data_IF_651826963808
#
_entry.id   IF_651826963808
#
_cell.length_a   1.000
_cell.length_b   1.000
_cell.length_c   1.000
_cell.angle_alpha   90.00
_cell.angle_beta   90.00
_cell.angle_gamma   90.00
#
_symmetry.space_group_name_H-M   'P 1'
#
loop_
_entity.id
_entity.type
_entity.pdbx_description
1 polymer ?
#
# COMPACT_ATOMS: atom_id res chain seq x y z
N UNK A 1 -11.07 18.86 24.86
CA UNK A 1 -10.55 18.85 23.28
C UNK A 1 -10.32 20.63 23.22
N UNK A 2 -9.23 21.32 23.39
CA UNK A 2 -8.88 22.65 23.16
C UNK A 2 -9.41 22.87 21.60
N UNK A 3 -10.17 24.12 21.97
CA UNK A 3 -10.90 24.55 20.48
C UNK A 3 -10.07 25.37 20.00
N UNK A 4 -9.44 24.89 18.29
CA UNK A 4 -9.01 26.03 17.43
C UNK A 4 -9.48 26.37 16.31
N UNK A 5 -8.68 27.47 15.69
CA UNK A 5 -8.97 27.92 14.78
C UNK A 5 -8.16 27.56 13.49
N UNK A 6 -8.75 27.19 12.49
CA UNK A 6 -7.64 27.19 11.31
C UNK A 6 -7.32 28.56 10.37
N UNK A 7 -6.16 28.80 10.03
CA UNK A 7 -5.57 30.19 9.32
C UNK A 7 -6.09 29.62 7.79
N UNK A 8 -7.05 30.30 7.29
CA UNK A 8 -7.86 30.03 5.40
C UNK A 8 -6.17 30.40 4.40
N UNK A 9 -5.27 30.70 4.90
CA UNK A 9 -4.14 31.60 4.21
C UNK A 9 -2.62 30.29 3.94
N UNK A 10 -2.66 29.99 5.48
CA UNK A 10 -1.21 29.16 5.73
C UNK A 10 -1.83 27.80 6.18
N UNK A 11 -3.14 27.55 6.44
CA UNK A 11 -3.62 26.14 7.54
C UNK A 11 -2.65 26.02 8.74
N UNK A 12 -2.30 26.66 9.31
CA UNK A 12 -1.45 26.62 10.96
C UNK A 12 -2.94 26.66 11.54
N UNK A 13 -3.16 25.42 12.59
CA UNK A 13 -4.12 25.65 13.85
C UNK A 13 -3.14 26.61 14.58
N UNK A 14 -4.38 27.34 15.08
CA UNK A 14 -3.77 28.80 16.34
C UNK A 14 -5.04 28.03 17.30
N UNK A 15 -4.58 28.80 18.30
CA UNK A 15 -5.32 29.22 20.18
C UNK A 15 -6.26 29.77 19.75
N UNK A 16 -7.44 29.76 19.78
CA UNK A 16 -8.53 30.37 20.26
C UNK A 16 -8.33 31.40 20.96
N UNK A 17 -7.36 32.05 21.56
CA UNK A 17 -7.32 33.37 22.45
C UNK A 17 -6.28 34.09 21.46
N UNK A 18 -5.73 33.71 20.71
CA UNK A 18 -4.71 33.86 19.68
C UNK A 18 -5.75 35.15 18.15
N UNK A 19 -5.88 36.64 18.94
CA UNK A 19 -6.55 37.10 17.36
C UNK A 19 -6.02 37.36 16.32
N UNK A 20 -4.45 36.57 16.12
CA UNK A 20 -3.40 36.69 14.96
C UNK A 20 -3.33 35.17 14.66
N UNK A 21 -2.98 34.83 13.22
CA UNK A 21 -2.65 33.97 13.17
C UNK A 21 -0.79 33.65 13.63
N UNK A 22 0.03 32.80 14.16
CA UNK A 22 1.14 32.59 14.36
C UNK A 22 1.89 32.65 13.15
N UNK A 23 1.75 32.06 12.14
CA UNK A 23 2.66 32.12 10.92
C UNK A 23 2.32 33.52 10.18
N UNK A 24 1.94 33.92 9.85
CA UNK A 24 1.47 35.25 8.59
C UNK A 24 1.01 35.79 9.29
N UNK A 25 0.49 36.47 10.85
CA UNK A 25 0.22 37.71 11.68
C UNK A 25 -1.29 38.20 10.74
N UNK A 26 -2.38 37.30 10.09
CA UNK A 26 -3.30 37.79 9.59
C UNK A 26 -4.82 37.32 11.05
N UNK A 27 -5.29 38.31 10.76
CA UNK A 27 -6.60 38.28 12.02
C UNK A 27 -7.19 36.94 11.64
N UNK A 28 -7.95 36.18 12.76
CA UNK A 28 -8.96 35.27 12.27
C UNK A 28 -9.80 35.52 11.56
N UNK A 29 -10.10 36.84 11.33
CA UNK A 29 -11.95 36.82 10.51
C UNK A 29 -11.12 37.14 9.50
N UNK A 30 -10.19 37.00 9.12
CA UNK A 30 -9.29 37.88 7.64
C UNK A 30 -9.95 36.63 6.66
N UNK A 31 -10.61 37.75 5.42
CA UNK A 31 -11.36 36.50 4.35
C UNK A 31 -10.63 37.34 2.87
N UNK A 32 -10.12 36.38 2.33
CA UNK A 32 -9.65 36.67 1.10
C UNK A 32 -10.78 37.42 0.19
N UNK A 33 -10.10 38.55 -0.31
CA UNK A 33 -11.05 39.70 -1.01
C UNK A 33 -11.05 38.85 -2.62
N UNK A 34 -11.76 38.75 -3.13
CA UNK A 34 -11.85 37.88 -4.63
C UNK A 34 -12.12 39.26 -5.59
N UNK A 35 -10.59 40.13 -5.69
CA UNK A 35 -10.58 41.28 -6.51
C UNK A 35 -9.18 40.85 -7.25
N UNK A 36 -9.74 40.19 -8.58
CA UNK A 36 -8.80 40.28 -9.92
C UNK A 36 -8.91 41.43 -10.46
N UNK A 37 -8.49 42.68 -9.44
CA UNK A 37 -7.94 44.07 -9.98
C UNK A 37 -5.91 43.67 -9.70
N UNK A 38 -5.42 43.71 -10.24
CA UNK A 38 -4.09 43.50 -10.66
C UNK A 38 -3.70 45.02 -10.44
N UNK A 39 -3.24 45.72 -9.39
CA UNK A 39 -2.43 46.72 -9.12
C UNK A 39 -1.41 46.72 -9.71
N UNK A 40 -0.85 46.83 -11.00
CA UNK A 40 0.86 47.10 -11.10
C UNK A 40 1.32 48.29 -10.62
N UNK A 41 1.48 47.84 -9.69
CA UNK A 41 2.75 49.46 -8.72
C UNK A 41 3.86 49.25 -9.36
N UNK A 42 3.62 49.91 -10.69
CA UNK A 42 5.13 50.61 -11.55
C UNK A 42 6.08 51.23 -10.89
N UNK A 43 7.26 50.90 -10.16
CA UNK A 43 7.81 51.91 -9.73
C UNK A 43 8.30 52.40 -10.60
N UNK A 44 8.30 54.04 -10.48
CA UNK A 44 8.81 54.71 -11.29
C UNK A 44 10.08 55.22 -10.42
N UNK A 45 11.47 55.04 -11.59
CA UNK A 45 12.74 55.48 -11.35
C UNK A 45 12.50 56.25 -12.00
N UNK A 46 12.26 57.88 -11.86
CA UNK A 46 12.70 59.53 -12.56
C UNK A 46 13.79 59.62 -11.91
N UNK A 47 15.03 59.42 -12.93
CA UNK A 47 15.95 60.27 -12.46
C UNK A 47 16.46 60.88 -14.10
N UNK A 48 16.21 61.58 -14.60
CA UNK A 48 16.30 62.81 -15.61
C UNK A 48 16.45 63.92 -14.90
N UNK A 49 18.23 64.11 -14.77
CA UNK A 49 19.23 65.12 -14.56
C UNK A 49 20.44 65.36 -15.83
N UNK A 50 19.99 66.49 -16.80
CA UNK A 50 20.70 67.22 -17.37
C UNK A 50 21.66 68.51 -17.14
N UNK A 51 22.82 68.78 -16.91
CA UNK A 51 23.19 69.77 -17.38
C UNK A 51 24.31 70.04 -18.47
N UNK A 52 24.17 71.08 -19.07
CA UNK A 52 25.77 71.55 -19.56
C UNK A 52 26.16 72.40 -18.90
N UNK A 53 27.34 72.50 -18.50
CA UNK A 53 28.22 73.88 -17.90
C UNK A 53 29.69 74.00 -18.91
N UNK A 54 29.29 75.06 -19.82
CA UNK A 54 30.43 76.34 -20.19
C UNK A 54 31.68 75.75 -19.76
N UNK A 55 32.79 76.55 -20.95
CA UNK A 55 34.02 76.59 -20.97
C UNK A 55 34.58 77.95 -20.39
N UNK A 56 35.88 77.77 -19.46
CA UNK A 56 36.61 78.97 -20.37
C UNK A 56 38.07 78.24 -20.46
N UNK A 57 38.50 78.97 -21.53
CA UNK A 57 39.67 79.31 -22.05
C UNK A 57 40.91 80.43 -21.10
N UNK A 58 41.73 80.10 -20.95
CA UNK A 58 43.03 80.68 -21.09
C UNK A 58 44.34 79.38 -21.03
N UNK A 59 45.65 79.48 -22.07
CA UNK A 59 46.68 80.88 -21.82
C UNK A 59 47.80 80.48 -21.21
N UNK A 60 49.02 80.30 -21.62
CA UNK A 60 50.33 81.10 -21.23
C UNK A 60 50.82 79.41 -20.36
N UNK A 61 52.16 78.81 -21.49
CA UNK A 61 53.61 79.55 -21.85
C UNK A 61 54.57 78.63 -20.47
N UNK A 62 55.48 77.80 -21.82
CA UNK A 62 56.80 77.93 -21.63
C UNK A 62 57.80 77.36 -20.72
N UNK A 63 58.90 77.07 -20.85
CA UNK A 63 59.39 75.63 -21.26
C UNK A 63 60.60 75.06 -19.92
N UNK A 64 60.74 73.93 -19.64
CA UNK A 64 62.12 73.61 -18.77
C UNK A 64 62.59 71.93 -19.09
N UNK A 65 63.26 72.31 -20.23
CA UNK A 65 64.06 71.31 -20.17
C UNK A 65 65.43 71.05 -19.00
N UNK A 66 65.42 69.91 -18.56
CA UNK A 66 66.88 69.47 -18.62
C UNK A 66 66.98 68.47 -17.50
N UNK A 67 68.04 67.30 -17.30
CA UNK A 67 68.24 65.90 -17.47
C UNK A 67 67.87 64.75 -18.18
N UNK A 68 68.41 65.05 -19.49
CA UNK A 68 68.48 63.56 -20.20
C UNK A 68 69.74 62.87 -19.84
N UNK A 69 70.14 62.07 -18.81
CA UNK A 69 71.29 61.17 -19.19
C UNK A 69 70.93 60.37 -17.56
N UNK A 70 69.73 60.13 -16.85
CA UNK A 70 69.56 59.21 -16.08
C UNK A 70 68.32 58.58 -16.71
N UNK A 71 67.20 58.61 -17.58
CA UNK A 71 66.30 58.51 -17.89
C UNK A 71 65.77 57.25 -18.42
N UNK A 72 67.09 56.71 -19.18
CA UNK A 72 67.13 55.54 -20.09
C UNK A 72 67.36 54.36 -19.53
N UNK A 73 67.66 53.97 -18.31
CA UNK A 73 67.69 53.33 -17.54
C UNK A 73 66.50 53.09 -16.29
N UNK A 74 65.96 54.09 -16.39
CA UNK A 74 64.39 54.03 -15.59
C UNK A 74 63.55 53.78 -16.87
N UNK A 75 63.40 54.26 -17.84
CA UNK A 75 62.61 53.76 -18.64
C UNK A 75 62.95 52.00 -18.79
N UNK A 76 64.10 51.73 -19.71
CA UNK A 76 64.36 50.09 -19.35
C UNK A 76 64.00 49.38 -18.44
N UNK A 77 63.77 49.78 -17.16
CA UNK A 77 63.68 49.10 -15.69
C UNK A 77 62.41 49.19 -15.81
N UNK A 78 61.64 50.66 -16.30
CA UNK A 78 59.87 50.45 -16.09
C UNK A 78 59.72 49.13 -17.17
N UNK A 79 60.09 49.52 -18.57
CA UNK A 79 59.51 48.60 -19.35
C UNK A 79 59.88 47.24 -18.85
N UNK A 80 60.84 46.84 -18.51
CA UNK A 80 61.06 45.69 -17.81
C UNK A 80 60.30 45.06 -16.78
N UNK A 81 59.93 45.90 -15.54
CA UNK A 81 58.83 45.85 -14.40
C UNK A 81 57.73 45.63 -15.62
N UNK A 82 56.77 46.99 -16.38
CA UNK A 82 55.58 46.47 -16.94
C UNK A 82 55.40 45.03 -17.53
N UNK A 83 56.20 44.89 -18.44
CA UNK A 83 56.65 43.20 -19.36
C UNK A 83 56.15 42.38 -18.18
N UNK A 84 57.51 42.51 -16.79
CA UNK A 84 57.20 41.67 -15.80
C UNK A 84 55.98 41.42 -14.85
N UNK A 85 55.56 42.73 -14.83
CA UNK A 85 53.95 42.70 -14.32
C UNK A 85 52.66 42.09 -14.73
N UNK A 86 53.00 42.56 -16.17
CA UNK A 86 52.27 42.32 -17.72
C UNK A 86 52.09 40.55 -17.68
N UNK A 87 52.84 39.48 -17.49
CA UNK A 87 53.85 38.41 -17.75
C UNK A 87 53.64 37.57 -16.16
N UNK A 88 53.91 38.23 -15.26
CA UNK A 88 53.52 37.48 -13.58
C UNK A 88 52.61 37.93 -13.11
N UNK A 89 51.34 38.85 -13.11
CA UNK A 89 49.96 38.91 -12.34
C UNK A 89 48.91 38.31 -13.33
N UNK A 90 48.78 36.76 -13.95
CA UNK A 90 47.46 36.89 -14.47
C UNK A 90 46.64 36.75 -12.76
N UNK A 91 45.98 37.55 -12.11
CA UNK A 91 45.14 37.98 -11.43
C UNK A 91 44.00 37.83 -11.92
N UNK A 92 43.40 36.82 -11.23
CA UNK A 92 41.55 36.24 -11.80
C UNK A 92 40.56 36.58 -10.78
N UNK A 93 39.60 37.18 -11.23
CA UNK A 93 38.83 37.59 -10.54
C UNK A 93 37.40 36.11 -10.53
N UNK A 94 37.21 34.93 -9.49
CA UNK A 94 36.43 34.05 -9.78
C UNK A 94 35.37 34.57 -9.28
N UNK A 95 34.27 34.60 -10.13
CA UNK A 95 32.77 34.56 -10.14
C UNK A 95 32.35 33.79 -8.57
N UNK A 96 30.95 33.78 -8.24
CA UNK A 96 30.50 32.65 -6.98
C UNK A 96 30.72 31.06 -7.60
N UNK A 97 30.01 31.41 -8.94
CA UNK A 97 29.74 30.37 -9.90
C UNK A 97 30.87 29.85 -10.42
N UNK A 98 32.37 30.03 -10.11
CA UNK A 98 33.63 29.95 -10.81
C UNK A 98 34.24 29.05 -9.68
N UNK A 99 34.68 28.24 -10.29
CA UNK A 99 35.54 27.37 -9.84
C UNK A 99 37.16 26.58 -10.44
N UNK A 100 38.20 27.74 -9.78
CA UNK A 100 39.40 27.66 -10.87
C UNK A 100 40.07 26.23 -10.31
N UNK A 101 40.66 24.99 -11.22
CA UNK A 101 41.44 24.17 -11.10
C UNK A 101 42.76 24.37 -11.49
N UNK A 102 43.88 24.20 -10.91
CA UNK A 102 45.15 24.31 -10.97
C UNK A 102 45.58 23.07 -10.83
N UNK A 103 46.37 22.41 -12.58
CA UNK A 103 47.53 21.26 -12.04
C UNK A 103 48.39 21.63 -11.97
N UNK A 104 48.99 20.81 -10.85
CA UNK A 104 50.53 20.42 -10.18
C UNK A 104 50.91 19.43 -10.73
N UNK A 105 52.16 19.25 -10.50
CA UNK A 105 52.99 17.96 -11.05
C UNK A 105 52.51 16.42 -10.42
N UNK A 106 52.22 16.62 -9.36
CA UNK A 106 51.18 15.59 -8.77
C UNK A 106 49.60 15.83 -8.16
N UNK A 107 49.30 16.50 -8.05
CA UNK A 107 47.98 17.03 -7.41
C UNK A 107 47.08 17.91 -8.12
N UNK A 108 46.08 18.17 -8.03
CA UNK A 108 45.06 18.91 -8.81
C UNK A 108 44.41 20.03 -7.31
N UNK A 109 44.64 20.74 -7.65
CA UNK A 109 44.18 22.15 -6.60
C UNK A 109 43.00 22.98 -7.30
N UNK A 110 41.64 22.64 -6.49
CA UNK A 110 40.66 23.40 -6.73
C UNK A 110 40.39 24.76 -5.79
N UNK A 111 40.42 25.83 -6.10
CA UNK A 111 39.73 27.10 -5.51
C UNK A 111 38.10 27.83 -6.15
N UNK A 112 37.11 27.57 -4.71
CA UNK A 112 35.95 28.39 -4.85
C UNK A 112 36.21 29.47 -5.41
N UNK A 113 35.36 29.97 -6.00
CA UNK A 113 35.03 31.28 -5.59
C UNK A 113 34.07 31.76 -4.90
N UNK A 114 33.73 33.05 -4.59
CA UNK A 114 33.85 34.33 -5.21
C UNK A 114 35.29 35.10 -4.08
N UNK A 115 36.22 35.28 -5.59
CA UNK A 115 37.55 35.92 -4.97
C UNK A 115 39.02 36.07 -5.61
N UNK A 116 39.91 37.01 -5.34
CA UNK A 116 40.57 36.92 -6.32
C UNK A 116 41.77 35.92 -6.12
N UNK A 117 42.13 35.46 -6.57
CA UNK A 117 43.22 34.26 -6.82
C UNK A 117 44.56 34.54 -7.93
N UNK A 118 46.11 34.57 -7.15
CA UNK A 118 46.71 34.64 -8.03
C UNK A 118 47.28 32.92 -8.81
N UNK A 119 47.45 33.20 -9.92
CA UNK A 119 47.79 32.13 -10.44
C UNK A 119 49.15 32.33 -11.18
N UNK A 120 49.86 31.00 -10.71
CA UNK A 120 51.25 31.10 -11.32
C UNK A 120 51.05 30.80 -12.78
N UNK A 121 51.61 31.92 -13.67
CA UNK A 121 51.88 31.66 -14.78
C UNK A 121 52.64 30.27 -15.86
N UNK A 122 53.27 29.67 -14.81
CA UNK A 122 54.25 28.68 -15.22
C UNK A 122 53.00 27.16 -15.41
N UNK A 123 51.67 27.78 -14.55
CA UNK A 123 50.92 26.09 -14.40
C UNK A 123 49.89 26.57 -15.32
N UNK A 124 49.42 25.10 -15.65
CA UNK A 124 48.26 25.32 -16.55
C UNK A 124 46.94 25.11 -15.60
N UNK A 125 45.84 25.48 -15.69
CA UNK A 125 44.64 25.93 -14.85
C UNK A 125 43.87 25.59 -15.87
N UNK A 126 42.49 24.91 -15.42
CA UNK A 126 41.19 25.31 -16.09
C UNK A 126 39.77 26.01 -15.13
N UNK A 127 38.60 26.60 -15.56
CA UNK A 127 38.11 27.14 -15.02
C UNK A 127 36.95 26.55 -15.18
N UNK A 128 35.98 25.58 -14.39
CA UNK A 128 35.17 24.90 -14.40
C UNK A 128 33.63 25.90 -13.61
N UNK A 129 32.29 25.68 -13.86
CA UNK A 129 31.45 26.48 -13.21
C UNK A 129 31.14 25.44 -12.65
N UNK A 130 30.43 25.52 -11.29
CA UNK A 130 29.67 25.10 -10.57
C UNK A 130 28.36 24.62 -10.83
N UNK A 131 27.66 23.58 -10.97
CA UNK A 131 26.09 23.03 -10.95
C UNK A 131 25.86 23.34 -10.29
N UNK A 132 24.41 24.54 -10.47
CA UNK A 132 23.18 24.64 -9.54
C UNK A 132 22.54 23.22 -9.55
N UNK A 133 21.79 22.45 -8.22
CA UNK A 133 21.31 22.06 -7.69
C UNK A 133 20.00 22.51 -7.43
N UNK A 134 18.77 22.34 -7.70
CA UNK A 134 17.42 22.52 -7.09
C UNK A 134 17.14 21.49 -6.07
N UNK A 135 16.16 21.82 -5.57
CA UNK A 135 15.55 21.22 -4.27
C UNK A 135 15.15 19.12 -4.91
N UNK A 136 14.83 19.13 -6.01
CA UNK A 136 14.79 17.53 -6.34
C UNK A 136 16.18 17.57 -7.20
N UNK A 137 16.75 18.21 -7.82
CA UNK A 137 18.23 17.84 -8.65
C UNK A 137 19.06 17.06 -7.67
N UNK A 138 19.82 15.91 -8.48
CA UNK A 138 21.04 15.05 -7.69
C UNK A 138 21.66 15.32 -8.95
N UNK A 139 23.13 14.73 -8.64
CA UNK A 139 24.56 14.42 -9.14
C UNK A 139 24.79 13.08 -9.08
N UNK A 140 25.11 12.70 -9.91
CA UNK A 140 26.00 11.40 -9.60
C UNK A 140 27.63 11.77 -9.98
N UNK A 141 28.27 11.35 -8.89
CA UNK A 141 29.66 11.55 -9.01
C UNK A 141 30.68 10.48 -8.66
N UNK A 142 31.71 10.76 -9.41
CA UNK A 142 32.73 9.65 -9.39
C UNK A 142 33.95 10.17 -8.96
N UNK A 143 34.64 9.77 -8.25
CA UNK A 143 35.89 10.00 -7.98
C UNK A 143 37.44 8.84 -8.94
N UNK A 144 37.93 9.94 -9.71
CA UNK A 144 38.99 9.26 -10.91
C UNK A 144 39.77 8.20 -9.75
N UNK A 145 40.00 8.79 -8.77
CA UNK A 145 41.34 8.33 -7.78
C UNK A 145 41.23 7.05 -7.12
N UNK A 146 39.31 6.76 -6.35
CA UNK A 146 39.27 6.06 -5.71
C UNK A 146 38.05 5.35 -6.40
N UNK A 147 37.69 5.89 -7.22
CA UNK A 147 36.25 4.84 -8.08
C UNK A 147 35.68 5.17 -7.27
N UNK A 148 35.28 5.56 -6.24
CA UNK A 148 34.16 5.84 -5.30
C UNK A 148 32.96 6.55 -6.20
N UNK A 149 31.95 6.53 -5.97
CA UNK A 149 30.60 6.93 -6.28
C UNK A 149 29.90 7.60 -4.93
N UNK A 150 29.34 8.75 -5.06
CA UNK A 150 28.17 9.54 -4.16
C UNK A 150 27.29 10.62 -5.17
N UNK A 151 26.16 10.02 -4.72
CA UNK A 151 25.05 11.17 -5.39
C UNK A 151 25.00 12.11 -4.14
N UNK A 152 24.87 13.16 -5.28
CA UNK A 152 25.19 14.56 -4.32
C UNK A 152 23.47 15.42 -4.37
N UNK A 153 22.84 15.57 -3.23
CA UNK A 153 21.47 15.95 -3.36
C UNK A 153 21.46 17.65 -3.27
N UNK A 154 20.67 18.32 -4.23
CA UNK A 154 20.26 20.29 -3.86
C UNK A 154 19.18 20.14 -2.75
N UNK A 155 18.95 21.32 -2.42
CA UNK A 155 19.52 22.72 -3.09
C UNK A 155 20.69 22.67 -2.72
N UNK A 156 21.93 23.44 -3.46
CA UNK A 156 22.96 23.69 -3.51
C UNK A 156 23.82 23.95 -4.81
N UNK A 157 24.51 25.21 -4.44
CA UNK A 157 25.55 25.21 -5.51
C UNK A 157 26.85 24.14 -5.08
N UNK A 158 27.20 23.17 -6.26
CA UNK A 158 28.07 21.61 -6.12
C UNK A 158 29.02 22.47 -7.19
N UNK A 159 30.36 22.49 -6.30
CA UNK A 159 31.49 22.47 -6.90
C UNK A 159 32.16 20.97 -7.11
N UNK A 160 32.46 20.79 -8.18
CA UNK A 160 33.63 19.28 -8.40
C UNK A 160 35.03 19.34 -7.55
N UNK A 161 35.22 18.26 -6.84
CA UNK A 161 36.31 18.11 -6.29
C UNK A 161 37.96 17.92 -7.25
N UNK A 162 38.82 17.96 -6.50
CA UNK A 162 40.20 17.91 -7.72
C UNK A 162 39.62 16.54 -8.46
N UNK A 163 39.39 15.40 -8.38
CA UNK A 163 39.64 14.44 -9.17
C UNK A 163 38.14 13.62 -9.38
N UNK A 164 37.42 14.52 -9.28
CA UNK A 164 35.84 14.30 -9.29
C UNK A 164 35.63 14.65 -10.55
N UNK A 165 34.27 13.08 -11.51
CA UNK A 165 33.86 13.66 -12.46
C UNK A 165 32.64 13.44 -12.21
N UNK A 166 31.77 14.17 -13.20
CA UNK A 166 29.94 13.98 -13.68
C UNK A 166 30.14 13.06 -13.95
N UNK A 167 29.25 11.51 -13.50
CA UNK A 167 28.54 11.02 -14.61
C UNK A 167 27.22 11.40 -14.91
N UNK A 168 26.51 12.10 -14.20
CA UNK A 168 25.04 12.75 -14.54
C UNK A 168 24.34 13.41 -13.63
N UNK A 169 23.57 14.09 -14.31
CA UNK A 169 22.52 15.85 -13.16
C UNK A 169 21.16 14.51 -13.64
N UNK A 170 20.58 14.21 -12.47
CA UNK A 170 19.40 13.57 -12.46
C UNK A 170 18.35 14.82 -12.00
N UNK A 171 16.58 14.14 -11.83
CA UNK A 171 15.77 14.71 -11.11
C UNK A 171 15.27 13.53 -10.31
N UNK A 172 15.06 13.93 -8.80
CA UNK A 172 14.16 12.48 -8.06
C UNK A 172 13.30 12.77 -8.15
N UNK A 173 12.29 11.85 -8.45
CA UNK A 173 11.14 10.93 -8.68
C UNK A 173 10.15 11.84 -7.17
N UNK A 174 9.18 12.09 -7.32
CA UNK A 174 8.26 12.82 -6.38
C UNK A 174 7.09 11.80 -6.72
N UNK A 175 6.85 11.07 -5.44
CA UNK A 175 5.75 9.80 -5.07
C UNK A 175 4.49 10.50 -4.70
N UNK A 176 3.79 10.00 -5.26
CA UNK A 176 2.01 10.28 -4.42
C UNK A 176 1.95 9.31 -3.60
N UNK A 177 1.02 9.49 -2.52
CA UNK A 177 0.47 8.49 -1.76
C UNK A 177 -0.28 7.41 -1.92
N UNK A 178 -0.27 6.94 -3.43
CA UNK A 178 -0.90 5.78 -4.49
C UNK A 178 0.51 5.53 -4.73
N UNK A 179 1.81 5.53 -5.09
CA UNK A 179 2.94 5.12 -5.47
C UNK A 179 3.97 4.48 -4.72
N UNK A 180 4.41 3.84 -5.35
CA UNK A 180 6.12 3.38 -4.61
C UNK A 180 7.15 3.29 -5.46
N UNK A 181 8.40 3.08 -4.78
CA UNK A 181 9.44 2.77 -5.46
C UNK A 181 10.51 1.60 -5.26
N UNK A 182 10.22 0.59 -6.05
CA UNK A 182 11.01 -0.79 -6.05
C UNK A 182 12.55 -0.44 -6.19
N UNK A 183 13.59 -0.51 -5.09
CA UNK A 183 14.72 -0.02 -5.37
C UNK A 183 15.54 -0.92 -4.94
N UNK A 184 16.18 -1.50 -6.30
CA UNK A 184 17.18 -2.27 -6.27
C UNK A 184 18.36 -1.77 -6.39
N UNK A 185 19.91 -2.24 -5.32
CA UNK A 185 21.14 -1.39 -5.46
C UNK A 185 21.77 -2.99 -6.12
N UNK A 186 22.56 -2.07 -7.22
CA UNK A 186 23.37 -3.26 -8.34
C UNK A 186 24.16 -3.68 -7.99
N UNK A 187 25.13 -3.21 -7.20
CA UNK A 187 26.06 -3.67 -6.27
C UNK A 187 25.73 -5.32 -5.39
N UNK A 188 24.87 -5.10 -4.65
CA UNK A 188 24.31 -6.04 -3.30
C UNK A 188 23.41 -6.79 -4.17
N UNK A 189 22.50 -6.39 -4.72
CA UNK A 189 21.14 -7.12 -5.53
C UNK A 189 20.01 -6.40 -3.83
N UNK A 190 20.64 -5.61 -3.12
CA UNK A 190 19.42 -6.06 -1.98
C UNK A 190 18.13 -5.30 -2.92
N UNK A 191 16.85 -5.58 -2.20
CA UNK A 191 15.87 -4.86 -3.26
C UNK A 191 15.32 -4.14 -1.61
N UNK A 192 14.66 -2.83 -1.74
CA UNK A 192 13.76 -2.49 -1.02
C UNK A 192 12.71 -1.43 -1.33
N UNK A 193 11.65 -1.56 -0.83
CA UNK A 193 10.35 -0.73 -1.01
C UNK A 193 10.22 0.65 -0.65
N UNK A 194 9.84 1.73 -0.94
CA UNK A 194 9.94 3.10 -0.25
C UNK A 194 8.51 3.68 -0.77
N UNK A 195 7.42 3.89 -0.29
CA UNK A 195 6.27 4.40 0.08
C UNK A 195 5.75 6.03 0.25
N UNK A 196 5.46 6.27 -0.97
CA UNK A 196 4.98 7.96 -0.90
C UNK A 196 4.36 8.28 0.75
N UNK A 197 3.77 9.11 0.54
CA UNK A 197 4.41 10.73 -0.02
C UNK A 197 5.17 11.07 0.80
N UNK A 198 6.62 11.28 -0.72
CA UNK A 198 7.93 11.39 -0.34
C UNK A 198 8.50 11.82 -1.76
N UNK A 199 9.68 12.49 -1.84
CA UNK A 199 10.39 12.43 -2.60
C UNK A 199 11.76 11.49 -2.83
N UNK A 200 11.87 10.50 -3.89
CA UNK A 200 12.97 9.46 -3.81
C UNK A 200 14.02 10.22 -4.85
N UNK A 201 15.47 10.24 -4.36
CA UNK A 201 16.79 10.39 -4.91
C UNK A 201 17.77 9.20 -4.89
N UNK A 202 17.56 8.60 -5.91
CA UNK A 202 18.26 7.44 -6.51
C UNK A 202 19.68 7.55 -5.53
N UNK A 203 20.40 6.97 -5.30
CA UNK A 203 21.84 6.44 -4.29
C UNK A 203 22.78 6.02 -5.54
N UNK A 204 23.89 6.07 -5.55
CA UNK A 204 25.20 5.99 -6.14
C UNK A 204 24.79 4.88 -7.30
N UNK A 205 24.12 3.92 -6.60
CA UNK A 205 24.47 2.46 -7.45
C UNK A 205 23.24 1.87 -7.20
N UNK A 206 21.71 2.87 -7.06
CA UNK A 206 20.72 2.58 -7.07
C UNK A 206 19.76 2.48 -7.91
N UNK A 207 19.28 1.61 -8.73
CA UNK A 207 18.03 1.87 -9.29
C UNK A 207 16.44 2.29 -8.70
N UNK A 208 15.69 2.55 -9.43
CA UNK A 208 14.50 1.61 -8.82
C UNK A 208 12.89 2.68 -9.90
N UNK A 209 12.30 1.71 -10.00
CA UNK A 209 11.28 1.78 -11.20
C UNK A 209 10.06 2.10 -10.09
N UNK A 210 9.36 3.20 -10.35
CA UNK A 210 8.47 3.48 -9.55
C UNK A 210 6.79 3.13 -10.16
N UNK A 211 5.84 2.42 -9.49
CA UNK A 211 4.88 1.37 -9.61
C UNK A 211 4.03 1.78 -8.44
N UNK A 212 2.26 2.05 -8.99
CA UNK A 212 1.56 2.44 -8.42
C UNK A 212 1.12 0.80 -7.67
N UNK A 213 0.81 1.78 -6.19
CA UNK A 213 0.08 0.93 -5.46
C UNK A 213 -1.28 0.00 -5.58
N UNK A 214 -1.61 -1.46 -5.34
CA UNK A 214 -2.51 -1.96 -5.31
C UNK A 214 -3.95 -1.40 -4.75
N UNK A 215 -4.88 -0.71 -5.34
CA UNK A 215 -6.01 -0.68 -4.63
C UNK A 215 -7.12 -1.15 -4.85
N UNK A 216 -7.21 -2.29 -3.31
CA UNK A 216 -8.53 -2.63 -3.08
C UNK A 216 -9.68 -2.51 -2.16
N UNK A 217 -10.66 -2.70 -3.08
CA UNK A 217 -12.11 -2.43 -2.59
C UNK A 217 -12.80 -3.26 -1.38
N UNK A 218 -13.68 -3.01 -0.92
CA UNK A 218 -14.43 -3.73 0.18
C UNK A 218 -14.57 -5.14 0.27
N UNK A 219 -14.64 -5.60 -1.42
CA UNK A 219 -14.99 -6.89 -2.17
C UNK A 219 -13.35 -7.66 -2.62
N UNK A 220 -12.49 -7.21 -2.60
CA UNK A 220 -11.11 -7.52 -3.11
C UNK A 220 -9.97 -7.52 -1.71
N UNK A 221 -9.27 -8.55 -2.25
CA UNK A 221 -8.05 -9.16 -1.81
C UNK A 221 -6.98 -9.35 -2.59
N UNK A 222 -5.94 -9.40 -1.83
CA UNK A 222 -4.56 -9.95 -2.07
C UNK A 222 -4.09 -10.91 -1.54
N UNK A 223 -3.55 -11.80 -2.32
CA UNK A 223 -2.87 -12.97 -1.70
C UNK A 223 -1.27 -12.63 -1.55
N UNK A 224 -0.87 -12.81 -0.80
CA UNK A 224 0.71 -12.68 -1.21
C UNK A 224 1.50 -13.41 -0.45
N UNK A 225 2.68 -13.70 -1.51
CA UNK A 225 3.45 -15.09 -1.40
C UNK A 225 5.21 -14.42 -1.06
N UNK A 226 5.82 -14.45 0.48
CA UNK A 226 6.70 -14.18 0.50
C UNK A 226 7.94 -14.77 -0.63
N UNK A 227 8.74 -14.52 -1.31
CA UNK A 227 9.41 -15.30 -2.64
C UNK A 227 11.25 -15.61 -1.59
N UNK A 228 11.25 -15.66 -0.66
CA UNK A 228 12.45 -16.08 0.58
C UNK A 228 11.81 -16.80 1.60
N UNK A 229 11.11 -16.55 2.38
CA UNK A 229 10.19 -17.60 3.15
C UNK A 229 9.34 -18.77 3.01
N UNK A 230 8.44 -18.27 1.61
CA UNK A 230 7.38 -18.62 0.84
C UNK A 230 5.97 -18.69 1.90
N UNK A 231 6.35 -17.67 2.79
CA UNK A 231 5.12 -17.71 3.60
C UNK A 231 3.97 -16.51 2.42
N UNK A 232 2.77 -17.55 3.30
CA UNK A 232 1.67 -16.74 2.13
C UNK A 232 0.59 -16.34 3.09
N UNK A 233 0.25 -15.39 2.94
CA UNK A 233 -1.07 -14.35 3.57
C UNK A 233 -1.72 -13.62 2.92
N UNK A 234 -2.96 -13.33 3.08
CA UNK A 234 -4.39 -12.27 2.56
C UNK A 234 -4.37 -10.84 3.27
N UNK A 235 -4.71 -9.84 2.49
CA UNK A 235 -4.55 -8.56 2.91
C UNK A 235 -6.31 -8.45 2.01
N UNK A 236 -6.97 -7.89 2.96
CA UNK A 236 -8.47 -7.32 2.52
C UNK A 236 -8.76 -5.79 2.32
N UNK A 237 -9.73 -5.94 1.35
CA UNK A 237 -9.88 -4.16 1.14
C UNK A 237 -10.49 -3.38 2.52
N UNK A 238 -10.89 -2.65 2.47
CA UNK A 238 -10.52 -1.74 1.50
C UNK A 238 -9.36 -1.10 1.99
N UNK A 239 -8.33 -0.93 1.30
CA UNK A 239 -7.18 -0.23 1.39
C UNK A 239 -5.94 -0.21 0.06
N UNK A 240 -5.22 0.78 0.24
CA UNK A 240 -4.12 0.48 -0.40
C UNK A 240 -3.11 -0.52 -0.26
N UNK A 241 -2.76 -1.36 -1.03
CA UNK A 241 -1.89 -2.37 -0.42
C UNK A 241 -0.15 -1.83 -1.08
N UNK A 242 0.75 -1.91 -0.88
CA UNK A 242 2.24 -2.23 -0.72
C UNK A 242 2.80 -3.32 -1.46
N UNK A 243 3.20 -4.18 -2.05
CA UNK A 243 4.19 -4.99 -1.66
C UNK A 243 6.01 -4.85 -1.29
N UNK A 244 5.69 -5.87 -0.54
CA UNK A 244 7.82 -6.19 0.32
C UNK A 244 8.32 -6.03 -0.79
N UNK A 245 9.54 -6.26 -0.52
CA UNK A 245 10.63 -5.85 -1.90
C UNK A 245 10.61 -7.48 -2.25
N UNK A 246 10.52 -8.62 -1.90
CA UNK A 246 10.11 -9.96 -2.16
C UNK A 246 9.26 -10.52 -2.08
N UNK A 247 7.76 -10.19 -2.45
CA UNK A 247 6.67 -10.31 -2.29
C UNK A 247 5.88 -10.15 -3.60
N UNK A 248 5.92 -11.68 -4.12
CA UNK A 248 4.95 -12.00 -4.99
C UNK A 248 3.72 -11.83 -4.81
N UNK A 249 2.48 -11.54 -5.50
CA UNK A 249 0.80 -11.00 -5.32
C UNK A 249 -0.17 -11.61 -6.55
N UNK A 250 -1.35 -11.88 -6.38
CA UNK A 250 -2.01 -12.33 -6.80
C UNK A 250 -3.39 -11.70 -6.13
N UNK A 251 -4.21 -10.64 -6.80
CA UNK A 251 -5.31 -9.82 -6.57
C UNK A 251 -6.41 -10.86 -7.01
N UNK A 252 -7.43 -11.13 -5.85
CA UNK A 252 -8.40 -11.70 -6.27
C UNK A 252 -10.02 -10.92 -5.59
N UNK A 253 -11.20 -11.15 -6.12
CA UNK A 253 -12.83 -11.43 -5.34
C UNK A 253 -12.82 -12.07 -4.37
N UNK A 254 -13.77 -11.63 -3.23
CA UNK A 254 -14.31 -12.02 -2.33
C UNK A 254 -15.54 -12.94 -2.76
N UNK A 255 -15.80 -13.96 -2.42
CA UNK A 255 -16.92 -14.61 -2.51
C UNK A 255 -18.47 -14.06 -2.16
N UNK A 256 -18.96 -13.30 -2.33
CA UNK A 256 -20.65 -13.32 -1.59
C UNK A 256 -21.47 -14.15 -1.49
N UNK A 257 -21.54 -14.31 -0.18
CA UNK A 257 -22.52 -15.32 0.03
C UNK A 257 -23.86 -14.98 0.62
N UNK A 258 -25.22 -15.65 -0.15
CA UNK A 258 -26.31 -15.17 0.43
C UNK A 258 -26.94 -15.76 1.70
N UNK A 259 -27.79 -15.51 2.33
CA UNK A 259 -28.75 -16.29 3.57
C UNK A 259 -28.53 -17.47 3.29
N UNK A 260 -28.70 -17.77 2.58
CA UNK A 260 -28.76 -19.63 2.11
C UNK A 260 -27.25 -20.38 1.20
N UNK A 261 -26.54 -19.67 1.53
CA UNK A 261 -25.06 -19.94 0.86
C UNK A 261 -24.14 -20.38 1.62
N UNK A 262 -23.11 -21.36 1.92
CA UNK A 262 -22.10 -21.35 2.45
C UNK A 262 -20.86 -21.69 1.85
N UNK A 263 -19.69 -21.53 2.37
CA UNK A 263 -18.40 -21.94 1.77
C UNK A 263 -18.02 -23.09 2.90
N UNK A 264 -17.40 -24.54 2.34
CA UNK A 264 -16.55 -25.30 2.76
C UNK A 264 -15.33 -24.69 3.19
N UNK A 265 -14.65 -25.40 3.84
CA UNK A 265 -12.96 -24.40 4.07
C UNK A 265 -12.51 -26.09 4.31
N UNK A 266 -11.27 -25.85 3.70
CA UNK A 266 -10.49 -27.19 4.13
C UNK A 266 -9.13 -26.39 3.91
N UNK A 267 -8.48 -26.49 5.43
CA UNK A 267 -6.93 -25.64 5.36
C UNK A 267 -5.86 -26.78 4.74
N UNK A 268 -5.43 -26.42 3.98
CA UNK A 268 -4.45 -27.51 3.28
C UNK A 268 -3.35 -27.97 4.09
N UNK A 269 -2.80 -26.79 5.00
CA UNK A 269 -1.77 -27.07 6.20
C UNK A 269 -1.79 -27.68 7.29
N UNK A 270 -2.96 -27.49 7.66
CA UNK A 270 -3.31 -28.20 9.21
C UNK A 270 -4.73 -29.22 8.71
N UNK A 271 -5.08 -29.61 7.70
CA UNK A 271 -6.11 -30.21 7.05
C UNK A 271 -7.69 -29.91 7.54
N UNK A 272 -7.61 -28.83 8.60
CA UNK A 272 -9.01 -28.46 9.13
C UNK A 272 -9.59 -28.32 8.39
N UNK A 273 -11.38 -28.62 8.79
CA UNK A 273 -12.25 -28.19 8.17
C UNK A 273 -12.93 -27.03 8.81
N UNK A 274 -13.86 -26.39 7.94
CA UNK A 274 -14.67 -25.40 8.62
C UNK A 274 -15.77 -25.00 7.68
N UNK A 275 -16.89 -24.21 8.08
CA UNK A 275 -17.86 -24.02 7.37
C UNK A 275 -18.30 -22.46 7.71
N UNK A 276 -18.47 -21.86 6.53
CA UNK A 276 -18.63 -20.27 6.76
C UNK A 276 -19.48 -20.00 6.15
N UNK A 277 -20.75 -19.53 6.87
CA UNK A 277 -21.90 -19.22 6.73
C UNK A 277 -21.99 -17.99 6.17
N UNK A 278 -23.28 -17.38 5.18
CA UNK A 278 -23.45 -16.08 4.54
C UNK A 278 -24.81 -15.44 5.93
N UNK A 279 -25.44 -14.66 5.43
CA UNK A 279 -24.50 -13.40 4.32
C UNK A 279 -23.78 -12.95 4.68
N UNK A 280 -22.51 -12.69 3.65
CA UNK A 280 -21.00 -12.49 4.14
C UNK A 280 -20.77 -11.83 2.97
N UNK A 281 -19.28 -11.33 2.78
CA UNK A 281 -18.44 -11.51 1.81
C UNK A 281 -17.18 -12.02 2.41
N UNK A 282 -17.29 -13.64 2.33
CA UNK A 282 -15.94 -14.38 2.22
C UNK A 282 -14.75 -14.55 1.68
N UNK A 283 -13.75 -14.41 2.65
CA UNK A 283 -12.43 -14.56 1.61
C UNK A 283 -11.48 -15.41 1.54
N UNK A 284 -10.77 -16.36 1.21
CA UNK A 284 -9.83 -17.49 1.37
C UNK A 284 -8.33 -16.73 2.06
N UNK A 285 -8.36 -18.00 2.70
CA UNK A 285 -7.05 -17.94 3.94
C UNK A 285 -6.16 -17.74 2.93
N UNK A 286 -4.88 -18.19 3.43
CA UNK A 286 -3.40 -18.28 2.59
C UNK A 286 -3.12 -19.46 1.95
N UNK A 287 -3.81 -20.52 2.92
CA UNK A 287 -3.94 -22.05 2.70
C UNK A 287 -5.19 -22.44 2.05
N UNK A 288 -6.29 -22.47 2.08
CA UNK A 288 -7.55 -22.04 2.46
C UNK A 288 -8.06 -22.88 0.78
N UNK A 289 -8.28 -24.11 0.82
CA UNK A 289 -9.18 -24.66 -0.25
C UNK A 289 -10.78 -24.52 0.09
N UNK A 290 -11.53 -24.27 -0.69
CA UNK A 290 -12.63 -24.18 -0.96
C UNK A 290 -13.87 -24.58 -1.80
N UNK A 291 -15.26 -25.65 -1.31
CA UNK A 291 -15.73 -25.30 -2.59
C UNK A 291 -17.27 -24.54 -1.65
N UNK A 292 -18.18 -24.08 -2.77
CA UNK A 292 -19.25 -22.76 -2.68
C UNK A 292 -20.58 -24.27 -2.63
N UNK A 293 -21.57 -23.90 -1.58
CA UNK A 293 -22.39 -24.72 -1.47
C UNK A 293 -23.99 -24.11 -1.11
N UNK A 294 -24.78 -24.83 -0.90
CA UNK A 294 -26.29 -24.47 -0.51
C UNK A 294 -26.68 -24.88 0.24
N UNK A 295 -27.45 -24.50 1.11
CA UNK A 295 -28.33 -24.69 2.23
C UNK A 295 -29.53 -25.58 1.98
N UNK A 296 -29.88 -27.08 2.95
CA UNK A 296 -31.36 -27.20 2.73
C UNK A 296 -31.96 -26.31 3.38
N UNK A 297 -32.98 -25.91 2.99
CA UNK A 297 -34.50 -25.43 3.09
C UNK A 297 -35.50 -26.43 3.53
N UNK A 298 -36.01 -26.68 4.65
CA UNK A 298 -37.06 -27.57 5.02
C UNK A 298 -38.11 -26.65 5.45
N UNK A 299 -39.69 -27.77 5.16
CA UNK A 299 -40.70 -27.13 5.45
C UNK A 299 -40.87 -27.96 7.00
N UNK A 300 -42.16 -27.12 7.24
CA UNK A 300 -42.58 -27.64 8.87
C UNK A 300 -43.36 -29.40 8.71
N UNK A 301 -43.18 -29.98 7.39
CA UNK A 301 -43.46 -31.30 7.19
C UNK A 301 -42.20 -32.26 6.86
N UNK A 302 -40.69 -31.17 6.53
CA UNK A 302 -39.73 -31.84 6.06
C UNK A 302 -38.91 -32.34 7.22
N UNK A 303 -37.40 -33.18 7.12
CA UNK A 303 -36.65 -33.13 7.40
C UNK A 303 -35.65 -34.19 7.34
N UNK A 304 -34.47 -33.89 7.55
CA UNK A 304 -33.25 -34.70 6.98
C UNK A 304 -32.30 -35.45 8.38
N UNK A 305 -32.08 -36.87 7.83
CA UNK A 305 -30.78 -37.08 8.56
C UNK A 305 -29.69 -36.16 8.27
N UNK A 306 -28.76 -35.92 9.53
CA UNK A 306 -27.48 -35.65 9.15
C UNK A 306 -26.77 -36.56 9.62
N UNK A 307 -25.78 -37.28 9.18
CA UNK A 307 -24.81 -38.34 9.75
C UNK A 307 -23.12 -37.59 9.55
N UNK A 308 -22.46 -37.17 11.19
CA UNK A 308 -20.89 -36.91 11.38
C UNK A 308 -20.39 -37.96 11.12
N UNK A 309 -19.64 -37.33 9.95
CA UNK A 309 -18.21 -38.59 9.06
C UNK A 309 -17.35 -38.98 10.12
N UNK A 310 -17.08 -38.32 11.32
CA UNK A 310 -15.83 -38.05 12.35
C UNK A 310 -16.48 -38.66 13.72
N UNK A 311 -17.55 -39.13 13.91
CA UNK A 311 -18.17 -39.09 15.33
C UNK A 311 -18.92 -40.38 14.53
N UNK A 312 -19.46 -40.99 13.66
CA UNK A 312 -21.07 -41.76 13.15
C UNK A 312 -21.99 -41.43 13.86
N UNK A 313 -22.15 -40.09 14.67
CA UNK A 313 -23.40 -39.89 15.37
C UNK A 313 -24.30 -39.28 13.87
N UNK A 314 -25.56 -40.14 14.11
CA UNK A 314 -26.47 -39.63 13.36
C UNK A 314 -27.61 -38.81 14.03
N UNK A 315 -28.18 -37.39 13.74
CA UNK A 315 -29.16 -36.71 14.43
C UNK A 315 -30.05 -36.51 13.33
N UNK A 316 -31.07 -36.11 13.31
CA UNK A 316 -32.06 -35.70 12.90
C UNK A 316 -32.51 -34.43 12.85
N UNK A 317 -32.81 -33.55 11.74
CA UNK A 317 -33.12 -32.01 11.89
C UNK A 317 -34.93 -31.87 11.28
N UNK A 318 -35.52 -31.41 11.85
CA UNK A 318 -36.99 -30.84 11.66
C UNK A 318 -36.90 -29.72 11.09
N UNK A 319 -37.78 -29.17 10.28
CA UNK A 319 -38.37 -27.94 9.80
C UNK A 319 -39.51 -27.38 10.05
N UNK A 320 -39.57 -26.06 10.42
CA UNK A 320 -39.06 -25.04 9.05
C UNK A 320 -37.51 -24.96 9.40
N UNK A 321 -37.10 -24.86 8.54
CA UNK A 321 -35.41 -24.04 9.01
C UNK A 321 -34.62 -24.49 8.08
N UNK A 322 -33.74 -23.79 7.98
CA UNK A 322 -32.48 -23.29 7.31
C UNK A 322 -31.06 -24.25 7.55
N UNK A 323 -30.80 -25.68 6.89
CA UNK A 323 -29.95 -26.15 7.69
C UNK A 323 -28.82 -25.96 6.99
N UNK A 324 -27.51 -26.25 7.53
CA UNK A 324 -26.23 -25.62 7.25
C UNK A 324 -25.39 -26.73 7.74
N UNK A 325 -24.37 -27.64 6.45
CA UNK A 325 -23.74 -28.83 7.06
C UNK A 325 -22.82 -28.29 7.91
N UNK A 326 -22.01 -28.88 9.06
CA UNK A 326 -21.06 -29.06 9.68
C UNK A 326 -19.85 -29.46 8.71
N UNK A 327 -18.80 -29.43 9.17
CA UNK A 327 -17.70 -30.04 8.22
C UNK A 327 -17.21 -31.49 8.28
N UNK A 328 -18.03 -31.89 8.87
CA UNK A 328 -18.12 -33.66 8.54
C UNK A 328 -18.97 -34.33 8.40
N UNK A 329 -20.28 -33.30 8.52
CA UNK A 329 -21.45 -33.93 8.20
C UNK A 329 -22.01 -34.00 6.83
N UNK A 330 -22.31 -35.49 6.54
CA UNK A 330 -23.47 -35.71 5.44
C UNK A 330 -24.90 -35.85 5.53
N UNK A 331 -25.35 -35.10 4.94
CA UNK A 331 -27.18 -34.85 4.26
C UNK A 331 -27.60 -36.00 3.76
N UNK A 332 -28.80 -36.96 4.18
CA UNK A 332 -29.58 -37.83 3.56
C UNK A 332 -30.42 -36.83 2.07
N UNK A 333 -31.21 -37.16 1.57
CA UNK A 333 -32.75 -36.51 0.93
C UNK A 333 -33.59 -36.12 2.06
N UNK A 334 -33.75 -34.83 1.60
CA UNK A 334 -34.80 -34.37 2.41
C UNK A 334 -36.23 -35.30 2.28
N UNK A 335 -36.88 -35.77 3.47
CA UNK A 335 -38.10 -36.76 3.78
C UNK A 335 -39.65 -36.02 3.47
N UNK A 336 -40.10 -36.50 3.78
CA UNK A 336 -41.79 -36.01 4.13
C UNK A 336 -42.05 -36.70 5.38
N UNK A 337 -42.61 -35.97 6.06
CA UNK A 337 -43.00 -36.72 8.07
C UNK A 337 -44.08 -37.06 7.05
N UNK A 338 -44.47 -38.32 8.29
CA UNK A 338 -45.81 -39.06 8.23
C UNK A 338 -46.89 -38.34 8.60
N UNK A 339 -47.41 -37.80 7.79
CA UNK A 339 -48.99 -37.19 8.52
C UNK A 339 -50.35 -38.51 8.43
N UNK A 340 -50.44 -38.58 9.68
CA UNK A 340 -51.22 -39.26 10.51
C UNK A 340 -52.42 -38.85 10.39
N UNK A 341 -53.70 -39.65 10.00
CA UNK A 341 -55.19 -38.87 10.41
C UNK A 341 -55.83 -39.78 11.71
N UNK A 342 -57.04 -39.45 12.24
CA UNK A 342 -57.39 -39.87 14.03
C UNK A 342 -57.61 -41.00 13.46
N UNK A 343 -57.91 -41.74 12.35
CA UNK A 343 -58.13 -43.40 12.10
C UNK A 343 -57.04 -43.89 11.49
N UNK A 344 -55.43 -43.34 11.80
CA UNK A 344 -54.51 -43.97 11.02
C UNK A 344 -53.66 -44.49 12.38
N UNK A 345 -52.69 -45.29 11.94
CA UNK A 345 -51.40 -45.54 12.68
C UNK A 345 -50.41 -46.24 12.20
N UNK A 346 -49.20 -46.23 12.65
CA UNK A 346 -47.73 -46.85 11.98
C UNK A 346 -47.20 -48.00 13.12
N UNK A 347 -46.87 -48.57 12.69
CA UNK A 347 -46.01 -50.18 13.62
C UNK A 347 -44.13 -49.77 13.49
N UNK A 348 -43.49 -49.40 14.08
CA UNK A 348 -42.41 -48.91 14.29
C UNK A 348 -41.63 -49.60 14.85
N UNK A 349 -40.18 -50.07 14.50
CA UNK A 349 -39.55 -50.30 14.84
C UNK A 349 -38.22 -50.08 15.36
N UNK A 350 -36.95 -49.60 16.47
CA UNK A 350 -36.25 -49.46 16.46
C UNK A 350 -35.18 -50.47 15.83
N UNK A 351 -34.16 -50.07 14.88
CA UNK A 351 -33.20 -50.87 14.39
C UNK A 351 -32.11 -51.57 15.78
N UNK A 352 -31.94 -50.22 16.15
CA UNK A 352 -30.71 -50.34 17.18
C UNK A 352 -31.27 -51.23 18.89
N UNK A 353 -32.32 -50.92 18.87
CA UNK A 353 -32.57 -51.26 20.35
C UNK A 353 -33.70 -52.83 20.10
N UNK A 354 -34.08 -53.11 18.73
CA UNK A 354 -34.97 -53.91 18.49
C UNK A 354 -36.52 -53.81 19.22
N UNK A 355 -36.93 -52.93 20.11
CA UNK A 355 -38.22 -52.16 20.64
C UNK A 355 -39.30 -51.97 19.48
N UNK A 356 -40.24 -51.90 19.63
CA UNK A 356 -41.46 -52.47 19.13
C UNK A 356 -42.37 -51.18 19.04
N UNK A 357 -43.30 -50.87 18.64
CA UNK A 357 -44.23 -49.94 19.18
C UNK A 357 -45.40 -49.04 18.30
N UNK A 358 -46.32 -48.79 18.79
CA UNK A 358 -47.60 -48.59 17.29
C UNK A 358 -47.66 -46.88 18.02
N UNK A 359 -47.54 -45.78 16.73
CA UNK A 359 -47.96 -44.33 16.81
C UNK A 359 -49.27 -44.48 16.14
N UNK A 360 -49.94 -43.78 16.70
CA UNK A 360 -51.56 -43.49 16.60
C UNK A 360 -51.98 -41.85 16.66
N UNK A 361 -53.29 -41.81 16.20
CA UNK A 361 -53.82 -40.77 16.00
C UNK A 361 -53.22 -39.73 15.31
N UNK A 362 -54.18 -38.11 15.07
CA UNK A 362 -53.41 -37.15 14.38
C UNK A 362 -52.31 -36.33 14.85
N UNK A 363 -51.57 -37.01 13.66
CA UNK A 363 -50.07 -36.66 14.62
C UNK A 363 -49.06 -36.93 13.13
N UNK A 364 -47.62 -35.39 13.44
CA UNK A 364 -46.88 -35.33 12.54
C UNK A 364 -45.65 -36.44 12.99
N UNK A 365 -45.10 -37.62 12.11
CA UNK A 365 -44.70 -38.34 12.60
C UNK A 365 -43.28 -38.06 11.73
N UNK A 366 -42.01 -37.78 12.32
CA UNK A 366 -40.62 -37.59 12.13
C UNK A 366 -40.02 -38.74 12.36
N UNK A 367 -39.60 -39.45 11.37
CA UNK A 367 -38.69 -40.80 12.16
C UNK A 367 -37.44 -40.37 12.35
N UNK A 368 -37.16 -41.15 13.70
CA UNK A 368 -35.61 -40.96 13.65
C UNK A 368 -34.62 -41.87 12.99
N UNK A 369 -33.34 -41.36 13.21
CA UNK A 369 -32.47 -41.99 11.97
C UNK A 369 -32.38 -43.75 12.30
N UNK A 370 -32.99 -44.71 13.92
CA UNK A 370 -32.72 -45.77 13.80
C UNK A 370 -33.94 -46.48 13.85
N UNK A 371 -34.92 -45.50 13.22
CA UNK A 371 -36.25 -46.20 13.36
C UNK A 371 -36.78 -46.63 11.69
N UNK A 372 -37.52 -47.85 11.95
CA UNK A 372 -37.76 -48.47 10.55
C UNK A 372 -39.21 -48.41 10.92
N UNK A 373 -40.19 -48.39 9.56
CA UNK A 373 -41.52 -48.89 9.47
C UNK A 373 -41.37 -49.89 9.10
N UNK A 374 -42.27 -51.08 10.18
CA UNK A 374 -42.22 -52.30 10.00
C UNK A 374 -43.22 -52.69 8.82
N UNK A 375 -42.28 -53.48 7.69
CA UNK A 375 -43.32 -53.46 6.47
C UNK A 375 -44.64 -53.67 6.25
N UNK A 376 -45.64 -53.32 6.08
CA UNK A 376 -46.89 -53.97 6.27
C UNK A 376 -47.21 -53.93 4.72
N UNK A 377 -48.91 -54.88 4.37
CA UNK A 377 -48.95 -54.60 2.74
C UNK A 377 -48.86 -54.00 2.08
N UNK A 378 -49.14 -53.03 2.36
CA UNK A 378 -48.96 -51.16 1.84
C UNK A 378 -47.85 -50.38 1.86
N UNK A 379 -47.29 -50.17 0.85
CA UNK A 379 -46.20 -49.39 0.62
C UNK A 379 -45.80 -48.18 1.32
N UNK A 380 -46.82 -47.69 2.37
CA UNK A 380 -46.94 -46.24 3.05
C UNK A 380 -46.28 -46.66 4.48
N UNK A 381 -46.50 -48.36 4.28
CA UNK A 381 -46.55 -49.18 5.82
C UNK A 381 -47.71 -47.70 7.01
N UNK A 382 -48.39 -47.20 6.76
CA UNK A 382 -49.62 -46.54 7.25
C UNK A 382 -50.75 -46.97 7.48
N UNK A 383 -51.38 -47.61 8.43
CA UNK A 383 -52.71 -48.88 8.75
C UNK A 383 -53.91 -48.07 9.05
N UNK A 384 -55.03 -48.60 8.83
CA UNK A 384 -56.13 -47.84 9.30
C UNK A 384 -56.37 -48.40 10.57
N UNK A 385 -56.87 -47.94 12.02
CA UNK A 385 -57.43 -48.31 13.05
C UNK A 385 -59.03 -48.96 12.83
N UNK A 386 -59.09 -49.89 13.48
CA UNK A 386 -60.23 -50.12 13.98
C UNK A 386 -61.42 -49.65 14.31
N UNK A 387 -62.09 -48.81 14.17
CA UNK A 387 -63.16 -47.90 14.75
C UNK A 387 -64.29 -49.38 15.06
N UNK A 388 -64.54 -49.71 16.67
CA UNK A 388 -65.36 -50.32 16.95
C UNK A 388 -66.87 -49.76 16.84
N UNK A 389 -67.92 -49.92 16.13
CA UNK A 389 -68.88 -49.39 16.41
C UNK A 389 -69.66 -50.50 17.62
N UNK A 390 -70.44 -49.15 18.16
CA UNK A 390 -70.55 -49.97 20.17
C UNK A 390 -71.35 -51.29 20.03
N UNK A 391 -71.74 -52.03 19.21
CA UNK A 391 -71.72 -53.32 19.48
C UNK A 391 -70.41 -54.53 19.06
N UNK A 392 -69.67 -54.13 18.83
CA UNK A 392 -68.92 -54.47 18.04
C UNK A 392 -67.49 -55.02 19.02
N UNK A 393 -67.16 -56.66 18.65
CA UNK A 393 -66.01 -56.85 19.77
C UNK A 393 -65.23 -57.38 18.66
N UNK A 394 -63.77 -57.06 19.42
CA UNK A 394 -62.97 -58.33 19.21
C UNK A 394 -62.30 -58.98 20.21
N UNK A 395 -62.66 -60.46 19.28
CA UNK A 395 -61.97 -62.11 19.91
C UNK A 395 -61.01 -61.95 19.86
N UNK A 396 -59.98 -61.33 20.82
CA UNK A 396 -58.70 -61.44 21.01
C UNK A 396 -58.24 -63.02 20.69
N UNK A 397 -57.88 -64.24 19.85
CA UNK A 397 -57.92 -65.39 19.90
C UNK A 397 -56.39 -65.28 20.17
N UNK A 398 -55.72 -65.79 21.62
CA UNK A 398 -54.32 -65.67 22.19
C UNK A 398 -53.73 -67.02 21.59
N UNK A 399 -52.74 -66.90 21.00
CA UNK A 399 -51.89 -68.13 20.36
C UNK A 399 -51.74 -69.08 21.47
N UNK A 400 -52.18 -70.09 21.78
CA UNK A 400 -51.87 -71.48 22.47
C UNK A 400 -50.32 -71.21 23.13
N UNK A 401 -49.98 -71.13 24.65
CA UNK A 401 -48.86 -70.97 24.65
C UNK A 401 -47.69 -71.87 24.31
N UNK A 402 -46.48 -71.62 23.49
CA UNK A 402 -45.69 -72.59 23.34
C UNK A 402 -44.93 -73.10 24.61
N UNK A 403 -44.73 -74.58 25.02
CA UNK A 403 -44.27 -74.82 25.77
C UNK A 403 -42.91 -74.89 25.69
N UNK A 404 -42.08 -73.84 25.89
CA UNK A 404 -40.32 -74.64 25.08
C UNK A 404 -39.95 -75.28 26.49
N UNK A 405 -40.04 -76.79 25.90
CA UNK A 405 -39.59 -77.71 26.76
C UNK A 405 -38.22 -77.62 26.72
N UNK A 406 -37.25 -76.83 28.03
CA UNK A 406 -35.45 -77.03 27.79
C UNK A 406 -35.04 -78.55 27.51
N UNK A 407 -33.94 -78.45 26.62
CA UNK A 407 -33.67 -79.90 26.52
C UNK A 407 -32.09 -79.65 26.84
#
# INVERSE_FOLDING_TARGET
MAVTWSCKLCMQRNSMDSDQCITCGRPADWKPTRSGEVEVYRRRDTCSGAGPVVRPQRADDSPRQTLQASQTVFAAMSVMLRIFMTLMCPVRFLRMDEQLRVQHLTTVTVTNGPGLVWINPFKTYSIARAITLGVLDYVRVRDTMDGSERAVHGPRLFFLGPYEKLEGVGQGVSLTSMQYVLIEDKQTGERRVQRGPLVWIPGPREEGKVLAGVRLNSTEYVSVEDTLTGARRVEKGPCIWFPGPYEEWEQGSGVWLSSTEYVTVQNTFSGERRVDKGPCVWFPGPYDQWTKGTSTSLTCTQYITVVNKLTGKSDMVKGPCIWFPGPYDTVSPVKDAIVLQDDEYVKLKDISTGTRWVHRGRSLLFLEPTWRIESSVSSSGIQKSWALRGREFLRLQVAPHLRVTKG
#
